data_IF_544259238018
#
_entry.id   IF_544259238018
#
_cell.length_a   1.000
_cell.length_b   1.000
_cell.length_c   1.000
_cell.angle_alpha   90.00
_cell.angle_beta   90.00
_cell.angle_gamma   90.00
#
_symmetry.space_group_name_H-M   'P 1'
#
loop_
_entity.id
_entity.type
_entity.pdbx_description
1 polymer ?
#
# COMPACT_ATOMS: atom_id res chain seq x y z
N UNK A 1 -14.14 -0.42 -2.32
CA UNK A 1 -12.75 -1.13 -3.00
C UNK A 1 -12.79 -2.55 -1.81
N UNK A 2 -12.28 -3.67 -3.36
CA UNK A 2 -11.65 -4.90 -1.88
C UNK A 2 -10.49 -4.54 -0.89
N UNK A 3 -9.91 -3.96 -0.97
CA UNK A 3 -8.67 -3.05 -0.10
C UNK A 3 -9.40 -3.22 1.07
N UNK A 4 -10.29 -2.04 1.41
CA UNK A 4 -11.08 -1.43 2.29
C UNK A 4 -11.74 -1.87 3.25
N UNK A 5 -12.63 -2.91 2.33
CA UNK A 5 -13.30 -4.00 2.85
C UNK A 5 -12.72 -5.85 3.77
N UNK A 6 -11.73 -5.46 3.01
CA UNK A 6 -10.65 -6.78 3.76
C UNK A 6 -9.90 -5.72 4.92
N UNK A 7 -9.82 -4.68 4.66
CA UNK A 7 -9.20 -4.03 5.99
C UNK A 7 -9.93 -4.30 7.27
N UNK A 8 -11.18 -3.50 7.21
CA UNK A 8 -12.47 -3.58 7.97
C UNK A 8 -12.62 -5.22 8.67
N UNK A 9 -12.55 -6.04 7.98
CA UNK A 9 -12.52 -7.20 8.52
C UNK A 9 -11.12 -7.95 9.28
N UNK A 10 -10.15 -7.60 8.28
CA UNK A 10 -9.02 -7.80 9.03
C UNK A 10 -8.98 -7.23 10.66
N UNK A 11 -9.20 -6.03 10.58
CA UNK A 11 -9.01 -5.11 11.79
C UNK A 11 -9.56 -4.95 12.60
N UNK A 12 -10.91 -5.82 12.26
CA UNK A 12 -12.05 -6.06 13.81
C UNK A 12 -12.28 -7.18 14.32
N UNK A 13 -11.18 -8.48 13.14
CA UNK A 13 -10.47 -9.84 13.87
C UNK A 13 -9.47 -9.41 14.36
N UNK A 14 -8.14 -9.15 14.57
CA UNK A 14 -7.23 -8.39 15.73
C UNK A 14 -7.10 -8.10 16.47
N UNK A 15 -8.24 -6.54 16.10
CA UNK A 15 -8.68 -6.19 17.84
C UNK A 15 -9.38 -7.08 18.77
N UNK A 16 -10.34 -8.23 18.18
CA UNK A 16 -10.73 -8.89 19.15
C UNK A 16 -9.51 -9.48 20.01
N UNK A 17 -8.59 -9.65 19.71
CA UNK A 17 -7.30 -10.73 20.23
C UNK A 17 -6.25 -9.92 21.10
N UNK A 18 -6.10 -8.37 20.79
CA UNK A 18 -5.19 -7.17 21.59
C UNK A 18 -3.96 -7.35 20.54
N UNK A 19 -3.95 -7.33 18.56
CA UNK A 19 -3.31 -7.46 17.81
C UNK A 19 -3.68 -6.17 17.17
N UNK A 20 -4.25 -5.24 16.99
CA UNK A 20 -4.67 -4.28 16.87
C UNK A 20 -3.43 -3.18 16.54
N UNK A 21 -3.71 -2.86 14.80
CA UNK A 21 -3.01 -2.04 13.89
C UNK A 21 -3.75 -0.94 13.33
N UNK A 22 -2.78 0.27 13.31
CA UNK A 22 -3.61 1.63 13.04
C UNK A 22 -3.61 1.47 11.94
N UNK A 23 -2.03 1.34 11.03
CA UNK A 23 -2.07 1.23 9.55
C UNK A 23 -2.41 -0.14 9.10
N UNK A 24 -2.96 -0.52 7.76
CA UNK A 24 -2.53 -1.67 7.04
C UNK A 24 -1.45 -1.70 6.29
N UNK A 25 0.04 -1.53 6.02
CA UNK A 25 1.17 -2.07 5.04
C UNK A 25 0.75 -3.23 4.20
N UNK A 26 0.51 -3.41 2.38
CA UNK A 26 0.11 -4.48 1.61
C UNK A 26 0.64 -4.33 0.21
N UNK A 27 0.67 -5.11 -0.42
CA UNK A 27 1.09 -5.02 -1.84
C UNK A 27 0.63 -5.38 -2.41
N UNK A 28 1.19 -6.45 -3.86
CA UNK A 28 -0.01 -7.30 -5.06
C UNK A 28 -0.68 -6.46 -5.46
N UNK A 29 -1.70 -5.34 -5.21
CA UNK A 29 -2.15 -4.59 -6.31
C UNK A 29 -1.37 -3.98 -7.03
N UNK A 30 -0.43 -3.89 -7.13
CA UNK A 30 1.15 -3.56 -8.29
C UNK A 30 0.75 -1.63 -8.39
N UNK A 31 -0.07 -1.17 -7.15
CA UNK A 31 -0.52 -0.04 -7.51
C UNK A 31 -0.59 0.78 -6.29
N UNK A 32 0.24 2.37 -6.51
CA UNK A 32 0.45 3.11 -5.30
C UNK A 32 -1.01 3.79 -4.81
N UNK A 33 -0.83 3.48 -3.45
CA UNK A 33 -2.20 3.71 -2.70
C UNK A 33 -1.42 4.35 -1.29
N UNK A 34 -1.54 5.74 -0.74
CA UNK A 34 -1.33 6.42 0.30
C UNK A 34 -2.19 6.72 0.69
N UNK A 35 -2.47 6.40 2.45
CA UNK A 35 -3.40 7.06 3.27
C UNK A 35 -3.27 6.99 4.54
N UNK A 36 -3.64 7.11 5.91
CA UNK A 36 -3.25 7.14 6.91
C UNK A 36 -3.74 5.29 7.42
N UNK A 37 -4.87 4.94 6.41
CA UNK A 37 -5.26 3.52 7.55
C UNK A 37 -4.88 2.54 6.13
N UNK A 38 -3.94 2.32 5.18
CA UNK A 38 -3.80 1.19 4.14
C UNK A 38 -2.92 2.13 3.27
N UNK A 39 -1.81 1.35 4.03
CA UNK A 39 -0.59 1.94 2.16
C UNK A 39 -0.59 0.26 1.42
N UNK A 40 -0.50 0.70 0.26
CA UNK A 40 -0.88 -0.04 -1.00
C UNK A 40 0.98 -0.01 -1.60
N UNK A 41 1.85 -0.24 -1.25
CA UNK A 41 2.91 -0.54 -1.93
C UNK A 41 2.67 -0.51 -3.54
N UNK A 42 3.03 0.20 -4.22
CA UNK A 42 3.46 0.02 -5.79
C UNK A 42 4.51 -1.24 -5.87
N UNK A 43 4.71 -1.48 -7.13
CA UNK A 43 5.82 -2.55 -7.94
C UNK A 43 7.06 -2.16 -8.44
N UNK A 44 8.01 -2.46 -8.11
CA UNK A 44 9.70 -2.12 -8.41
C UNK A 44 10.06 -2.69 -9.92
N UNK A 45 8.75 -3.70 -10.04
CA UNK A 45 9.04 -4.23 -11.80
C UNK A 45 8.32 -3.02 -12.73
N UNK A 46 7.49 -2.28 -11.86
CA UNK A 46 6.42 -1.79 -12.80
C UNK A 46 5.61 -2.18 -13.70
N UNK A 47 5.06 -1.73 -14.76
CA UNK A 47 4.07 -2.43 -15.58
C UNK A 47 4.71 -3.68 -16.54
N UNK A 48 4.28 -4.69 -16.45
CA UNK A 48 4.64 -5.85 -17.06
C UNK A 48 3.47 -6.56 -17.78
N UNK A 49 4.04 -7.59 -18.59
CA UNK A 49 3.10 -8.79 -19.33
C UNK A 49 1.90 -9.12 -18.48
N UNK A 50 2.07 -9.28 -17.20
CA UNK A 50 0.96 -9.59 -16.72
C UNK A 50 0.15 -8.37 -16.03
N UNK A 51 0.56 -7.45 -15.83
CA UNK A 51 -0.65 -6.19 -15.84
C UNK A 51 -0.98 -6.13 -17.29
N UNK A 52 -0.84 -5.96 -18.18
CA UNK A 52 -1.11 -5.74 -19.57
C UNK A 52 -2.22 -7.09 -19.93
N UNK A 53 -1.72 -8.40 -19.97
CA UNK A 53 -2.69 -9.18 -19.16
C UNK A 53 -3.74 -9.01 -18.48
N UNK A 54 -3.81 -8.85 -17.43
CA UNK A 54 -4.77 -7.81 -16.47
C UNK A 54 -5.76 -6.71 -16.53
N UNK A 55 -5.57 -6.26 -18.19
CA UNK A 55 -5.57 -4.43 -18.00
C UNK A 55 -5.80 -3.94 -16.82
N UNK A 56 -4.52 -3.94 -16.21
CA UNK A 56 -4.36 -3.30 -15.04
C UNK A 56 -3.86 -1.42 -15.83
N UNK A 57 -4.03 -0.17 -15.19
CA UNK A 57 -3.37 1.12 -15.31
C UNK A 57 -1.61 0.54 -15.27
N UNK A 58 -1.63 1.66 -15.78
CA UNK A 58 0.00 1.87 -15.97
C UNK A 58 0.31 2.20 -14.76
N UNK A 59 1.89 1.96 -14.33
CA UNK A 59 2.49 2.54 -13.53
C UNK A 59 3.87 2.02 -13.24
N UNK A 60 4.55 3.56 -13.48
CA UNK A 60 6.16 3.41 -13.54
C UNK A 60 6.99 2.10 -12.23
N UNK A 61 7.63 1.90 -12.38
CA UNK A 61 8.16 1.09 -11.24
C UNK A 61 8.38 2.19 -9.74
N UNK A 62 7.72 1.84 -8.84
CA UNK A 62 7.48 3.00 -7.79
C UNK A 62 7.62 2.20 -6.23
N UNK A 63 8.12 2.40 -5.22
CA UNK A 63 8.05 2.21 -3.89
C UNK A 63 7.77 2.70 -2.98
N UNK A 64 6.72 3.04 -1.53
CA UNK A 64 5.62 3.71 -0.95
C UNK A 64 7.05 3.96 -0.19
N UNK A 65 7.30 5.30 0.69
CA UNK A 65 7.86 5.25 1.39
C UNK A 65 7.04 6.84 2.76
N UNK A 66 7.14 6.27 4.19
CA UNK A 66 6.40 7.03 5.14
C UNK A 66 7.43 7.58 6.30
N UNK A 67 7.09 7.95 6.86
CA UNK A 67 7.59 8.36 8.30
C UNK A 67 6.28 8.09 9.11
N UNK A 68 6.43 7.23 10.34
CA UNK A 68 5.33 7.63 11.20
C UNK A 68 6.41 8.21 12.89
N UNK A 69 5.24 8.86 13.13
CA UNK A 69 5.70 9.63 14.45
C UNK A 69 5.24 8.67 15.78
N UNK A 70 5.72 7.92 16.81
CA UNK A 70 5.32 7.51 17.58
C UNK A 70 3.60 7.70 17.86
N UNK A 71 3.58 8.97 18.22
CA UNK A 71 2.21 9.72 18.87
C UNK A 71 1.08 10.40 17.67
N UNK A 72 1.64 10.64 16.76
CA UNK A 72 1.28 11.20 15.59
C UNK A 72 0.54 10.50 14.43
N UNK A 73 0.80 9.25 14.10
CA UNK A 73 1.12 8.83 13.46
C UNK A 73 1.54 8.88 11.98
N UNK A 74 1.28 8.64 11.21
CA UNK A 74 1.78 8.55 9.31
C UNK A 74 2.26 10.94 9.47
N UNK A 75 2.93 11.48 9.19
CA UNK A 75 3.23 12.42 8.95
C UNK A 75 4.13 13.07 7.97
N UNK A 76 4.34 11.73 6.96
CA UNK A 76 4.80 12.53 5.99
C UNK A 76 4.82 10.95 4.65
N UNK A 77 4.54 11.11 3.61
CA UNK A 77 4.52 9.94 2.63
C UNK A 77 4.58 10.23 1.40
N UNK A 78 5.57 9.89 0.84
CA UNK A 78 5.70 10.35 -0.46
C UNK A 78 6.32 8.88 -1.58
N UNK A 79 5.81 8.30 -3.11
CA UNK A 79 6.53 7.95 -3.79
C UNK A 79 7.64 7.86 -3.86
N UNK A 80 8.63 7.03 -4.48
CA UNK A 80 9.87 6.48 -4.73
C UNK A 80 9.82 6.01 -6.00
N UNK A 81 10.17 6.74 -7.01
CA UNK A 81 9.93 6.01 -8.22
C UNK A 81 11.54 5.86 -8.21
N UNK A 82 11.12 4.31 -9.13
CA UNK A 82 12.62 4.15 -10.05
C UNK A 82 12.59 4.32 -11.46
N UNK A 83 14.03 5.28 -11.17
CA UNK A 83 14.08 5.78 -13.10
C UNK A 83 15.93 5.01 -12.91
N UNK A 84 15.98 4.06 -14.62
CA UNK A 84 17.11 4.02 -14.73
C UNK A 84 17.94 5.25 -15.25
N UNK A 85 19.16 5.16 -15.23
CA UNK A 85 19.86 6.56 -15.29
C UNK A 85 20.04 6.59 -17.17
#
# INVERSE_FOLDING_TARGET
GPIIRGDVKKRARNMQIGQDYDTLVIGHWHRYISTRQVIVNGSLCGYNEYAYIGNFPYEPPIQALWITHPTKGITFQIPVYVEGR
#
